data_IF_381191579368
#
_entry.id   IF_381191579368
#
_cell.length_a   1.000
_cell.length_b   1.000
_cell.length_c   1.000
_cell.angle_alpha   90.00
_cell.angle_beta   90.00
_cell.angle_gamma   90.00
#
_symmetry.space_group_name_H-M   'P 1'
#
loop_
_entity.id
_entity.type
_entity.pdbx_description
1 polymer ?
#
# COMPACT_ATOMS: atom_id res chain seq x y z
N UNK A 1 -18.70 -1.37 3.66
CA UNK A 1 -17.46 -1.08 3.33
C UNK A 1 -16.56 -2.80 3.01
N UNK A 2 -16.49 -2.60 2.20
CA UNK A 2 -15.56 -3.99 1.38
C UNK A 2 -13.99 -3.82 1.23
N UNK A 3 -12.87 -4.78 1.54
CA UNK A 3 -11.81 -4.68 1.38
C UNK A 3 -11.85 -5.42 0.43
N UNK A 4 -11.12 -5.37 -0.56
CA UNK A 4 -10.18 -6.03 -2.24
C UNK A 4 -8.86 -6.16 -2.57
N UNK A 5 -9.04 -7.34 -2.65
CA UNK A 5 -7.82 -7.95 -3.44
C UNK A 5 -7.67 -7.77 -4.81
N UNK A 6 -7.20 -6.95 -5.38
CA UNK A 6 -7.55 -7.36 -6.88
C UNK A 6 -6.34 -7.59 -7.66
N UNK A 7 -5.31 -8.79 -6.77
CA UNK A 7 -4.45 -9.55 -7.17
C UNK A 7 -4.96 -11.12 -7.03
N UNK A 8 -6.21 -11.02 -6.51
CA UNK A 8 -6.51 -12.31 -6.27
C UNK A 8 -7.50 -12.74 -7.69
N UNK A 9 -7.18 -13.82 -8.06
CA UNK A 9 -7.40 -14.05 -10.45
C UNK A 9 -8.94 -14.33 -9.72
N UNK A 10 -9.94 -14.31 -8.98
CA UNK A 10 -11.77 -14.35 -8.81
C UNK A 10 -11.88 -12.71 -8.75
N UNK A 11 -11.14 -11.96 -9.00
CA UNK A 11 -11.93 -10.37 -8.61
C UNK A 11 -11.49 -9.36 -9.90
N UNK A 12 -10.92 -9.95 -11.27
CA UNK A 12 -10.53 -9.51 -12.26
C UNK A 12 -11.33 -8.29 -12.72
N UNK A 13 -12.66 -8.15 -12.24
CA UNK A 13 -13.58 -7.11 -12.65
C UNK A 13 -12.94 -5.40 -11.44
N UNK A 14 -12.03 -6.19 -10.25
CA UNK A 14 -12.07 -4.72 -9.90
C UNK A 14 -10.56 -4.13 -10.69
N UNK A 15 -10.09 -4.82 -11.57
CA UNK A 15 -8.63 -4.45 -11.78
C UNK A 15 -9.09 -2.70 -12.91
N UNK A 16 -10.30 -3.03 -13.77
CA UNK A 16 -10.29 -2.00 -14.55
C UNK A 16 -11.32 -0.96 -13.97
N UNK A 17 -11.68 -1.20 -12.69
CA UNK A 17 -12.48 -0.28 -12.12
C UNK A 17 -11.30 0.81 -10.67
N UNK A 18 -10.14 -0.09 -10.95
CA UNK A 18 -8.76 0.37 -10.58
C UNK A 18 -8.00 1.12 -11.08
N UNK A 19 -8.06 0.88 -12.10
CA UNK A 19 -7.22 1.71 -13.36
C UNK A 19 -7.53 3.06 -13.74
N UNK A 20 -9.26 3.11 -13.24
CA UNK A 20 -10.09 4.03 -13.94
C UNK A 20 -10.04 5.07 -12.50
N UNK A 21 -10.13 4.52 -11.43
CA UNK A 21 -9.87 5.58 -10.30
C UNK A 21 -8.39 6.51 -10.43
N UNK A 22 -7.20 5.56 -10.14
CA UNK A 22 -5.81 5.61 -10.13
C UNK A 22 -5.52 6.59 -10.88
N UNK A 23 -5.96 6.87 -12.50
CA UNK A 23 -5.40 7.21 -13.74
C UNK A 23 -5.91 8.93 -13.70
N UNK A 24 -7.22 9.18 -12.40
CA UNK A 24 -7.55 10.08 -11.86
C UNK A 24 -7.18 11.02 -11.32
N UNK A 25 -6.42 10.42 -10.23
CA UNK A 25 -5.78 10.89 -9.18
C UNK A 25 -4.40 11.31 -9.16
N UNK A 26 -4.04 12.32 -8.87
CA UNK A 26 -2.44 13.16 -8.72
C UNK A 26 -2.09 13.08 -7.84
N UNK A 27 -1.99 12.00 -8.02
CA UNK A 27 -0.44 11.38 -6.50
C UNK A 27 0.42 10.52 -7.55
N UNK A 28 1.70 10.38 -7.62
CA UNK A 28 2.39 9.52 -8.14
C UNK A 28 2.48 7.96 -7.54
N UNK A 29 2.26 7.28 -6.48
CA UNK A 29 1.81 5.82 -5.92
C UNK A 29 0.87 5.19 -6.68
N UNK A 30 -0.52 5.96 -7.26
CA UNK A 30 -1.33 5.63 -7.82
C UNK A 30 -1.29 4.94 -8.93
N UNK A 31 -0.33 6.59 -9.85
CA UNK A 31 -0.19 6.83 -10.60
C UNK A 31 1.30 5.26 -11.30
N UNK A 32 1.95 4.98 -10.67
CA UNK A 32 3.24 4.14 -10.63
C UNK A 32 1.82 2.64 -10.33
N UNK A 33 1.49 2.19 -9.69
CA UNK A 33 0.45 1.12 -9.17
C UNK A 33 -0.46 0.65 -10.73
N UNK A 34 -1.34 1.69 -11.24
CA UNK A 34 -1.28 1.55 -12.03
C UNK A 34 -0.68 0.75 -13.69
N UNK A 35 0.34 1.45 -13.85
CA UNK A 35 1.33 1.22 -14.53
C UNK A 35 1.64 0.03 -14.37
N UNK A 36 1.89 -0.89 -13.07
CA UNK A 36 3.02 -1.72 -12.85
C UNK A 36 1.72 -3.01 -13.18
N UNK A 37 0.45 -2.69 -13.03
CA UNK A 37 -0.90 -3.69 -13.11
C UNK A 37 -0.98 -3.41 -14.48
N UNK A 38 -0.86 -2.57 -15.58
CA UNK A 38 -1.19 -2.39 -16.79
C UNK A 38 -0.53 -3.24 -17.56
N UNK A 39 1.22 -2.95 -16.92
CA UNK A 39 1.90 -3.71 -18.07
C UNK A 39 2.43 -5.62 -17.38
N UNK A 40 1.25 -5.90 -16.51
CA UNK A 40 1.80 -7.29 -15.61
C UNK A 40 3.20 -7.46 -15.21
N UNK A 41 3.28 -6.50 -14.34
CA UNK A 41 4.91 -6.20 -13.70
C UNK A 41 4.51 -7.16 -12.62
N UNK A 42 3.37 -7.09 -11.77
CA UNK A 42 3.15 -7.47 -10.94
C UNK A 42 3.65 -9.00 -9.94
N UNK A 43 4.75 -9.02 -9.19
CA UNK A 43 4.92 -10.22 -8.91
C UNK A 43 3.78 -11.06 -7.82
N UNK A 44 4.31 -12.80 -7.59
CA UNK A 44 3.23 -13.45 -6.56
C UNK A 44 2.91 -13.37 -6.11
N UNK A 45 3.80 -12.50 -4.66
CA UNK A 45 4.23 -12.33 -3.61
C UNK A 45 3.37 -10.38 -3.23
N UNK A 46 3.19 -9.87 -4.70
CA UNK A 46 3.08 -8.31 -4.39
C UNK A 46 1.17 -8.23 -4.37
N UNK A 47 0.77 -7.54 -3.76
CA UNK A 47 -0.64 -6.99 -3.70
C UNK A 47 -1.52 -5.81 -3.80
N UNK A 48 -2.71 -5.85 -4.39
CA UNK A 48 -2.87 -4.02 -4.33
C UNK A 48 -4.07 -4.44 -3.70
N UNK A 49 -4.62 -3.31 -2.53
CA UNK A 49 -5.66 -3.41 -1.70
C UNK A 49 -6.47 -2.59 -1.97
N UNK A 50 -7.73 -2.49 -2.64
CA UNK A 50 -8.91 -1.73 -2.80
C UNK A 50 -9.81 -1.79 -1.57
N UNK A 51 -10.30 0.04 -0.78
CA UNK A 51 -11.22 -0.05 0.09
C UNK A 51 -12.37 0.79 -0.90
N UNK A 52 -13.37 0.07 -0.53
CA UNK A 52 -14.73 0.95 -1.10
C UNK A 52 -15.86 0.55 -0.66
N UNK A 53 -16.94 1.81 -0.85
CA UNK A 53 -18.22 2.11 0.67
C UNK A 53 -19.14 1.17 -0.28
N UNK A 54 -20.51 0.37 0.50
CA UNK A 54 -21.38 -0.13 0.27
C UNK A 54 -22.17 -0.12 -1.15
N UNK A 55 -21.63 1.23 -1.91
CA UNK A 55 -22.06 1.60 -3.29
C UNK A 55 -20.50 1.15 -3.96
N UNK A 56 -19.89 0.62 -3.61
CA UNK A 56 -18.75 0.42 -4.70
C UNK A 56 -17.88 2.14 -4.93
N UNK A 57 -17.90 2.60 -4.19
CA UNK A 57 -17.70 4.28 -4.43
C UNK A 57 -15.99 4.17 -4.10
N UNK A 58 -14.99 4.25 -4.67
CA UNK A 58 -13.53 4.38 -3.88
C UNK A 58 -13.62 5.31 -3.06
N UNK A 59 -12.77 4.34 -2.47
CA UNK A 59 -12.24 5.37 -0.52
C UNK A 59 -10.93 5.25 -0.57
N UNK A 60 -10.10 4.19 -0.84
CA UNK A 60 -8.69 4.57 -0.93
C UNK A 60 -7.94 3.10 -1.51
N UNK A 61 -6.66 3.01 -1.47
CA UNK A 61 -5.96 1.79 -1.58
C UNK A 61 -4.34 2.16 -0.95
N UNK A 62 -3.68 0.21 -0.92
CA UNK A 62 -2.57 0.62 -0.30
C UNK A 62 -2.40 -0.96 -1.31
N UNK A 63 -0.70 -1.25 -0.99
CA UNK A 63 0.14 -2.53 -1.69
C UNK A 63 0.97 -3.38 -1.33
N UNK A 64 1.24 -4.45 -0.81
CA UNK A 64 2.44 -4.87 -0.29
C UNK A 64 2.98 -5.14 -1.83
N UNK A 65 4.52 -4.60 -1.98
CA UNK A 65 5.44 -4.57 -2.90
C UNK A 65 6.86 -4.89 -2.31
N UNK A 66 7.12 -5.70 -3.58
CA UNK A 66 8.60 -6.04 -2.36
C UNK A 66 9.68 -4.88 -2.80
N UNK A 67 9.14 -3.75 -3.37
CA UNK A 67 10.22 -2.75 -3.42
C UNK A 67 8.67 -1.17 -3.67
N UNK A 68 10.04 -0.29 -3.08
CA UNK A 68 9.49 0.88 -2.56
C UNK A 68 9.36 1.63 -3.53
N UNK A 69 9.12 3.36 -3.41
CA UNK A 69 10.09 4.79 -3.79
C UNK A 69 11.56 4.88 -3.39
N UNK A 70 11.74 4.14 -2.31
CA UNK A 70 13.74 3.83 -1.69
C UNK A 70 14.39 2.82 -2.39
N UNK A 71 15.28 2.82 -3.05
CA UNK A 71 16.56 1.93 -3.86
C UNK A 71 17.64 1.51 -2.93
N UNK A 72 17.76 -0.08 -3.22
CA UNK A 72 18.98 -0.48 -2.47
C UNK A 72 18.67 -0.96 -1.28
N UNK A 73 17.60 -0.98 -0.70
CA UNK A 73 17.20 -1.30 0.36
C UNK A 73 17.58 -2.82 0.64
N UNK A 74 18.21 -3.10 1.74
CA UNK A 74 18.31 -4.85 1.70
C UNK A 74 16.82 -5.20 3.35
N UNK A 75 16.00 -4.38 2.44
CA UNK A 75 14.33 -5.14 3.35
C UNK A 75 13.56 -4.98 2.35
N UNK A 76 12.74 -6.19 3.31
CA UNK A 76 11.39 -6.30 2.08
C UNK A 76 10.59 -7.33 2.93
N UNK A 77 9.25 -7.07 2.98
CA UNK A 77 8.31 -6.59 1.66
C UNK A 77 7.90 -4.83 2.37
N UNK A 78 7.36 -4.08 1.90
CA UNK A 78 6.93 -2.98 2.27
C UNK A 78 5.47 -2.95 2.01
N UNK A 79 4.65 -2.31 3.14
CA UNK A 79 3.41 -1.56 2.69
C UNK A 79 3.52 -0.65 2.06
N UNK A 80 3.17 -0.15 0.61
CA UNK A 80 3.55 1.32 -0.06
C UNK A 80 2.34 1.56 -0.76
N UNK A 81 2.82 2.54 -0.96
CA UNK A 81 1.19 3.64 -2.03
C UNK A 81 0.15 3.98 -1.55
N UNK A 82 -0.55 3.98 0.02
CA UNK A 82 -1.01 4.31 0.82
C UNK A 82 -1.80 5.44 0.36
N UNK A 83 -2.95 5.25 0.20
CA UNK A 83 -3.59 6.53 -0.35
C UNK A 83 -4.96 6.42 0.12
N UNK A 84 -5.87 7.91 0.86
CA UNK A 84 -7.37 7.58 1.06
C UNK A 84 -7.56 9.09 0.47
N UNK A 85 -8.75 8.79 -0.23
CA UNK A 85 -9.39 9.80 -0.85
C UNK A 85 -9.78 11.15 0.15
N UNK A 86 -9.63 12.53 0.04
CA UNK A 86 -9.62 13.59 0.84
C UNK A 86 -10.74 13.48 1.49
N UNK A 87 -12.52 13.17 1.04
CA UNK A 87 -13.48 13.27 1.65
C UNK A 87 -13.69 12.16 2.73
N UNK A 88 -12.68 11.63 2.59
CA UNK A 88 -13.01 9.87 3.52
C UNK A 88 -11.52 9.87 4.67
N UNK A 89 -10.52 11.02 5.06
CA UNK A 89 -9.86 10.91 5.68
C UNK A 89 -10.48 11.30 7.09
N UNK A 90 -9.55 11.08 8.04
CA UNK A 90 -9.59 11.14 9.69
C UNK A 90 -10.73 10.06 10.27
N UNK A 91 -11.10 8.96 9.49
CA UNK A 91 -12.07 7.76 9.77
C UNK A 91 -11.14 6.74 9.93
N UNK A 92 -9.62 6.65 9.84
CA UNK A 92 -8.75 5.58 10.41
C UNK A 92 -8.74 4.55 9.17
N UNK A 93 -9.24 5.34 7.88
CA UNK A 93 -9.13 3.94 6.88
C UNK A 93 -7.68 3.37 6.06
N UNK A 94 -6.61 4.65 6.25
CA UNK A 94 -5.56 4.32 5.94
C UNK A 94 -4.86 2.56 6.99
N UNK A 95 -5.15 2.90 8.53
CA UNK A 95 -4.94 1.77 9.09
C UNK A 95 -5.56 0.83 8.86
N UNK A 96 -6.72 0.66 8.69
CA UNK A 96 -7.43 -0.59 7.99
C UNK A 96 -7.09 -1.54 6.90
N UNK A 97 -6.58 -0.26 5.93
CA UNK A 97 -5.34 -0.68 4.57
C UNK A 97 -4.72 -1.64 5.01
N UNK A 98 -4.04 -0.92 5.85
CA UNK A 98 -2.46 -1.46 6.67
C UNK A 98 -2.96 -2.70 7.34
N UNK A 99 -3.63 -2.76 8.09
CA UNK A 99 -4.08 -4.23 8.59
C UNK A 99 -4.07 -5.50 7.83
N UNK A 100 -5.21 -4.72 6.71
CA UNK A 100 -5.43 -5.87 5.60
C UNK A 100 -3.84 -6.22 5.10
N UNK A 101 -3.39 -5.88 4.22
CA UNK A 101 -1.99 -5.96 4.19
C UNK A 101 -0.85 -6.76 5.04
N UNK A 102 -1.04 -6.53 6.58
CA UNK A 102 -0.46 -7.28 7.48
C UNK A 102 -1.07 -8.50 7.50
N UNK A 103 -2.24 -8.92 7.28
CA UNK A 103 -2.56 -10.12 7.40
C UNK A 103 -2.20 -10.84 6.20
N UNK A 104 -2.62 -10.09 5.21
CA UNK A 104 -2.02 -11.16 3.78
C UNK A 104 -0.65 -11.75 4.21
N UNK A 105 0.11 -10.32 4.21
CA UNK A 105 1.66 -10.60 4.65
C UNK A 105 2.22 -12.01 5.04
N UNK A 106 1.08 -11.72 6.21
CA UNK A 106 1.09 -12.79 7.27
C UNK A 106 1.03 -14.20 7.23
N UNK A 107 0.00 -14.42 6.15
CA UNK A 107 -0.64 -15.47 5.40
C UNK A 107 0.24 -16.20 4.49
N UNK A 108 1.11 -15.24 3.62
CA UNK A 108 2.53 -15.54 2.88
C UNK A 108 3.29 -16.06 3.40
N UNK A 109 3.54 -16.06 4.96
CA UNK A 109 4.57 -16.37 5.69
C UNK A 109 5.81 -15.29 5.79
N UNK A 110 5.67 -14.08 5.55
CA UNK A 110 6.62 -12.92 6.13
C UNK A 110 6.28 -12.81 7.64
N UNK A 111 6.75 -12.34 8.61
CA UNK A 111 7.18 -12.30 9.58
C UNK A 111 7.74 -10.75 9.89
N UNK A 112 7.89 -9.35 9.23
CA UNK A 112 8.48 -8.58 9.28
C UNK A 112 7.92 -7.21 8.17
N UNK A 113 7.35 -6.45 8.40
CA UNK A 113 6.93 -5.04 7.21
C UNK A 113 7.96 -3.66 7.32
N UNK A 114 7.84 -3.20 6.12
CA UNK A 114 8.38 -2.08 6.14
C UNK A 114 7.35 -1.28 5.77
N UNK A 115 7.75 0.38 6.24
CA UNK A 115 6.78 1.38 4.94
C UNK A 115 8.06 2.14 5.05
N UNK A 116 8.37 3.30 3.89
CA UNK A 116 8.78 4.47 4.35
C UNK A 116 7.76 5.94 4.37
N UNK A 117 7.57 6.48 4.74
CA UNK A 117 6.81 7.70 5.20
C UNK A 117 7.42 8.99 5.82
N UNK A 118 6.98 10.00 5.46
CA UNK A 118 6.70 11.61 5.65
C UNK A 118 5.86 11.75 6.79
N UNK A 119 4.87 10.99 7.63
CA UNK A 119 4.21 11.09 8.57
C UNK A 119 4.45 10.06 9.73
N UNK A 120 4.50 11.04 10.97
CA UNK A 120 4.50 11.24 12.53
C UNK A 120 3.60 10.62 13.04
N UNK A 121 3.69 9.51 13.83
CA UNK A 121 2.34 8.89 14.80
C UNK A 121 1.31 8.15 14.08
N UNK A 122 1.36 8.53 12.88
CA UNK A 122 0.92 7.45 12.02
C UNK A 122 0.36 6.06 11.95
N UNK A 123 1.79 5.54 11.57
CA UNK A 123 1.65 4.16 11.56
C UNK A 123 2.64 3.68 12.89
N UNK A 124 3.13 4.46 13.95
CA UNK A 124 3.66 4.09 15.29
C UNK A 124 2.37 3.32 16.30
N UNK A 125 0.72 4.12 15.83
CA UNK A 125 -0.02 3.87 16.61
C UNK A 125 -0.48 1.84 16.37
N UNK A 126 -0.15 1.85 15.48
CA UNK A 126 -0.13 0.04 15.01
C UNK A 126 0.92 -0.57 15.12
N UNK A 127 1.85 -0.40 15.95
CA UNK A 127 3.30 -1.22 16.60
C UNK A 127 4.48 -0.66 15.10
N UNK A 128 4.21 0.23 14.24
CA UNK A 128 5.97 0.14 13.56
C UNK A 128 6.26 1.27 14.84
N UNK A 129 7.99 0.53 13.86
CA UNK A 129 9.16 1.64 14.84
C UNK A 129 9.83 1.92 13.59
N UNK A 130 10.41 3.37 13.51
CA UNK A 130 11.40 3.84 13.10
C UNK A 130 12.86 3.28 13.34
N UNK A 131 13.20 2.43 12.09
CA UNK A 131 14.52 1.78 12.39
C UNK A 131 15.80 2.93 11.56
N UNK A 132 15.82 3.69 10.48
CA UNK A 132 16.64 4.81 9.98
C UNK A 132 15.16 5.96 9.26
N UNK A 133 16.41 6.46 8.01
CA UNK A 133 15.88 7.09 6.94
C UNK A 133 16.24 6.78 5.89
N UNK A 134 15.99 6.87 4.57
CA UNK A 134 16.28 6.44 3.35
C UNK A 134 16.08 7.22 2.41
N UNK A 135 16.53 7.78 1.17
CA UNK A 135 16.50 8.59 -0.05
C UNK A 135 15.53 8.04 -0.95
N UNK A 136 14.56 8.70 -1.25
CA UNK A 136 13.54 8.19 -2.06
C UNK A 136 14.11 8.55 -3.69
N UNK A 137 13.65 8.18 -4.79
CA UNK A 137 14.06 8.02 -5.97
C UNK A 137 14.09 9.59 -6.32
N UNK A 138 13.30 10.50 -5.31
CA UNK A 138 14.13 12.45 -5.43
C UNK A 138 15.33 12.81 -5.32
N UNK A 139 16.01 11.80 -3.96
CA UNK A 139 17.01 12.35 -3.20
C UNK A 139 16.31 12.91 -1.61
N UNK A 140 15.45 12.78 -1.32
CA UNK A 140 14.20 13.32 -0.50
C UNK A 140 14.49 12.10 0.50
N UNK A 141 14.78 12.67 1.80
CA UNK A 141 14.80 11.51 3.62
C UNK A 141 13.58 11.59 3.45
N UNK A 142 13.02 9.69 3.65
CA UNK A 142 12.06 9.55 4.22
C UNK A 142 12.17 8.88 5.24
N UNK A 143 11.22 8.51 6.39
CA UNK A 143 11.88 7.88 7.85
C UNK A 143 11.15 6.53 7.26
N UNK A 144 12.20 5.27 7.96
CA UNK A 144 12.16 4.02 7.23
C UNK A 144 11.69 3.64 8.91
N UNK A 145 10.72 2.86 8.47
CA UNK A 145 9.52 2.06 9.80
C UNK A 145 9.73 0.79 9.58
N UNK A 146 9.46 -0.14 10.28
CA UNK A 146 9.22 -1.87 10.57
C UNK A 146 8.25 -2.12 11.52
N UNK A 147 7.73 -3.10 10.96
CA UNK A 147 6.78 -4.18 12.42
C UNK A 147 6.90 -5.58 12.25
N UNK A 148 7.38 -5.88 13.09
CA UNK A 148 6.99 -7.61 13.26
C UNK A 148 6.19 -7.85 13.14
N UNK A 149 5.92 -8.85 12.45
CA UNK A 149 4.05 -9.65 12.34
C UNK A 149 3.91 -10.72 12.73
N UNK A 150 3.52 -11.28 13.85
CA UNK A 150 2.60 -12.31 14.44
C UNK A 150 1.47 -13.24 14.67
#
# INVERSE_FOLDING_TARGET
MEIIDITNKNVTRYKDFMLKQFNNLDWGGSKMLAKKVEDDELQDSEHVILLVDNNSTFIGHGSLLQEDIVKDTNVSPFIAAVFVSPDYRGQGYSLKIVQKIENIALSEGYRQLYIVTNHEGLYEKEGFRQIGEEKNIKGEYMRLLTKKID
#
